data_IF_909300545245
#
_entry.id   IF_909300545245
#
_cell.length_a   1.000
_cell.length_b   1.000
_cell.length_c   1.000
_cell.angle_alpha   90.00
_cell.angle_beta   90.00
_cell.angle_gamma   90.00
#
_symmetry.space_group_name_H-M   'P 1'
#
loop_
_entity.id
_entity.type
_entity.pdbx_description
1 polymer ?
#
# COMPACT_ATOMS: atom_id res chain seq x y z
N UNK A 1 20.98 5.56 11.30
CA UNK A 1 19.55 5.76 12.54
C UNK A 1 18.23 4.74 12.02
N UNK A 2 17.57 4.86 11.07
CA UNK A 2 17.10 3.93 10.53
C UNK A 2 17.12 2.69 10.65
N UNK A 3 17.99 2.17 10.19
CA UNK A 3 18.95 0.34 10.51
C UNK A 3 18.56 0.15 11.74
N UNK A 4 18.89 1.27 12.77
CA UNK A 4 18.46 0.71 14.65
C UNK A 4 17.39 0.35 14.81
N UNK A 5 15.83 1.44 14.43
CA UNK A 5 14.87 1.51 14.73
C UNK A 5 14.19 -0.05 14.65
N UNK A 6 14.74 -0.56 13.28
CA UNK A 6 13.83 -2.13 12.55
C UNK A 6 14.67 -3.47 13.77
N UNK A 7 15.13 -2.96 14.98
CA UNK A 7 16.29 -4.63 15.32
C UNK A 7 15.22 -5.16 16.20
N UNK A 8 14.12 -5.27 16.46
CA UNK A 8 12.87 -5.51 17.36
C UNK A 8 12.01 -6.97 16.84
N UNK A 9 11.98 -6.46 15.18
CA UNK A 9 10.91 -7.14 14.63
C UNK A 9 11.31 -8.29 13.53
N UNK A 10 12.83 -8.69 13.40
CA UNK A 10 13.65 -8.93 12.54
C UNK A 10 13.79 -10.20 11.73
N UNK A 11 12.56 -11.23 12.05
CA UNK A 11 12.80 -12.37 11.43
C UNK A 11 11.75 -12.78 10.58
N UNK A 12 10.59 -12.08 10.53
CA UNK A 12 9.55 -12.52 9.58
C UNK A 12 9.45 -11.47 8.55
N UNK A 13 9.83 -10.30 8.45
CA UNK A 13 9.82 -9.05 7.46
C UNK A 13 11.56 -9.90 6.49
N UNK A 14 12.38 -10.02 7.44
CA UNK A 14 13.63 -10.28 6.92
C UNK A 14 13.39 -11.32 6.26
N UNK A 15 12.79 -12.71 6.26
CA UNK A 15 12.48 -13.67 5.27
C UNK A 15 11.29 -13.94 4.41
N UNK A 16 10.52 -12.75 4.41
CA UNK A 16 9.54 -12.70 3.38
C UNK A 16 10.44 -12.08 1.90
N UNK A 17 10.89 -10.68 2.44
CA UNK A 17 12.05 -10.00 1.91
C UNK A 17 12.92 -11.22 0.71
N UNK A 18 13.80 -11.93 2.05
CA UNK A 18 14.94 -12.85 1.55
C UNK A 18 14.48 -13.90 0.95
N UNK A 19 12.94 -14.21 1.11
CA UNK A 19 12.73 -15.13 0.33
C UNK A 19 11.82 -14.64 -1.11
N UNK A 20 11.68 -14.02 -1.26
CA UNK A 20 11.35 -13.16 -2.31
C UNK A 20 12.30 -12.17 -3.60
N UNK A 21 13.17 -11.82 -2.93
CA UNK A 21 14.67 -11.66 -3.23
C UNK A 21 15.40 -12.79 -3.95
N UNK A 22 15.18 -14.20 -3.29
CA UNK A 22 15.64 -14.80 -4.03
C UNK A 22 14.97 -15.49 -4.87
N UNK A 23 13.57 -15.92 -4.80
CA UNK A 23 13.05 -16.39 -6.53
C UNK A 23 12.71 -15.24 -6.86
N UNK A 24 12.77 -13.81 -7.15
CA UNK A 24 13.28 -12.79 -8.10
C UNK A 24 14.72 -13.10 -8.62
N UNK A 25 15.83 -13.29 -7.74
CA UNK A 25 16.93 -13.48 -8.18
C UNK A 25 17.07 -14.85 -9.35
N UNK A 26 16.25 -15.76 -8.87
CA UNK A 26 15.86 -16.87 -9.81
C UNK A 26 15.43 -16.79 -11.38
N UNK A 27 14.69 -15.20 -11.63
CA UNK A 27 13.93 -14.91 -12.28
C UNK A 27 14.48 -14.06 -13.54
N UNK A 28 15.26 -13.00 -12.49
CA UNK A 28 16.20 -12.20 -12.98
C UNK A 28 16.67 -12.87 -14.46
N UNK A 29 16.77 -11.96 -15.92
CA UNK A 29 17.49 -12.21 -16.84
C UNK A 29 18.83 -11.75 -16.74
N UNK A 30 20.23 -12.50 -17.07
CA UNK A 30 21.59 -12.00 -16.86
C UNK A 30 21.66 -11.13 -16.82
N UNK A 31 21.12 -10.27 -17.98
CA UNK A 31 21.42 -8.70 -18.17
C UNK A 31 20.14 -7.98 -17.62
N UNK A 32 19.73 -8.28 -16.80
CA UNK A 32 19.48 -6.79 -15.68
C UNK A 32 19.94 -7.06 -14.44
N UNK A 33 20.41 -8.38 -13.98
CA UNK A 33 21.28 -8.45 -12.80
C UNK A 33 22.17 -7.66 -13.44
N UNK A 34 23.56 -7.85 -13.76
CA UNK A 34 24.23 -7.23 -14.67
C UNK A 34 24.38 -5.93 -14.60
N UNK A 35 23.13 -5.14 -15.13
CA UNK A 35 22.90 -3.86 -14.96
C UNK A 35 22.69 -3.17 -13.35
N UNK A 36 21.81 -4.05 -12.34
CA UNK A 36 21.49 -3.72 -11.04
C UNK A 36 23.20 -3.77 -10.76
N UNK A 37 23.35 -5.21 -10.53
CA UNK A 37 25.22 -4.75 -10.13
C UNK A 37 25.91 -4.04 -10.05
N UNK A 38 26.15 -3.25 -11.27
CA UNK A 38 27.14 -2.23 -11.76
C UNK A 38 26.36 -0.68 -11.41
N UNK A 39 25.20 -0.63 -11.25
CA UNK A 39 24.20 0.07 -10.39
C UNK A 39 25.08 0.34 -8.66
N UNK A 40 24.95 -0.79 -8.38
CA UNK A 40 25.32 -0.66 -6.71
C UNK A 40 27.01 -0.61 -6.74
N UNK A 41 27.36 -1.39 -7.78
CA UNK A 41 29.25 -1.20 -7.28
C UNK A 41 29.80 0.74 -7.96
N UNK A 42 28.84 1.00 -9.03
CA UNK A 42 28.75 2.41 -9.10
C UNK A 42 28.51 3.66 -7.76
N UNK A 43 27.59 2.84 -7.12
CA UNK A 43 27.11 3.95 -5.79
C UNK A 43 27.81 3.09 -4.78
N UNK A 44 28.13 1.88 -4.66
CA UNK A 44 29.28 2.25 -3.55
C UNK A 44 30.72 2.37 -3.59
N UNK A 45 31.02 3.08 -4.84
CA UNK A 45 32.26 3.47 -5.23
C UNK A 45 32.45 5.24 -5.13
N UNK A 46 31.13 5.42 -5.67
CA UNK A 46 30.68 6.88 -5.07
C UNK A 46 30.68 7.05 -3.57
N UNK A 47 30.43 6.29 -2.51
CA UNK A 47 30.95 6.50 -1.52
C UNK A 47 31.70 6.17 -0.84
N UNK A 48 32.28 5.63 -1.59
CA UNK A 48 34.11 5.29 -0.91
C UNK A 48 35.12 6.27 -1.33
N UNK A 49 34.68 7.35 -2.34
CA UNK A 49 35.42 8.56 -2.81
C UNK A 49 35.05 9.50 -1.76
N UNK A 50 34.00 9.96 -1.65
CA UNK A 50 33.68 10.62 -0.54
C UNK A 50 34.50 10.66 1.11
N UNK A 51 35.39 11.45 1.15
CA UNK A 51 36.17 11.28 2.39
C UNK A 51 35.46 12.05 3.54
N UNK A 52 35.44 12.10 4.73
CA UNK A 52 34.72 12.30 6.23
C UNK A 52 35.10 13.59 6.09
N UNK A 53 34.06 14.58 5.78
CA UNK A 53 34.45 15.84 5.76
C UNK A 53 33.55 16.23 6.85
N UNK A 54 34.26 16.54 7.97
CA UNK A 54 33.11 17.07 9.12
C UNK A 54 32.26 18.55 8.93
N UNK A 55 30.69 17.99 9.10
CA UNK A 55 29.77 19.32 9.11
C UNK A 55 28.67 19.34 8.24
N UNK A 56 28.65 18.97 7.27
CA UNK A 56 27.83 18.89 5.76
C UNK A 56 26.42 17.80 6.08
N UNK A 57 25.64 17.97 6.09
CA UNK A 57 24.28 17.13 6.00
C UNK A 57 24.65 16.31 4.79
N UNK A 58 24.71 15.06 4.52
CA UNK A 58 25.12 14.28 3.41
C UNK A 58 24.17 13.60 2.94
N UNK A 59 23.74 14.00 1.50
CA UNK A 59 22.60 12.97 0.56
C UNK A 59 23.73 11.60 0.46
N UNK A 60 22.89 11.15 1.21
CA UNK A 60 23.15 9.49 0.56
C UNK A 60 22.90 9.12 -0.80
N UNK A 61 23.66 8.42 -1.43
CA UNK A 61 22.99 8.23 -2.26
C UNK A 61 21.93 6.86 -2.40
N UNK A 62 21.16 7.91 -2.89
CA UNK A 62 20.02 6.63 -2.92
C UNK A 62 19.79 5.25 -4.76
N UNK A 63 20.19 4.02 -4.33
CA UNK A 63 20.10 3.17 -5.44
C UNK A 63 18.60 3.40 -5.22
N UNK A 64 17.99 3.73 -6.20
CA UNK A 64 16.66 3.20 -6.57
C UNK A 64 16.99 2.09 -7.14
N UNK A 65 16.61 0.12 -6.07
CA UNK A 65 15.93 -0.53 -6.48
C UNK A 65 14.57 -0.49 -6.70
N UNK A 66 14.07 -1.32 -7.48
CA UNK A 66 12.40 -1.53 -7.89
C UNK A 66 11.62 -2.56 -6.57
N UNK A 67 11.34 -2.00 -5.69
CA UNK A 67 10.05 -3.02 -5.01
C UNK A 67 9.71 -3.68 -6.13
N UNK A 68 9.25 -5.07 -6.27
CA UNK A 68 8.65 -5.69 -7.05
C UNK A 68 9.15 -5.70 -8.52
N UNK A 69 10.42 -6.43 -9.02
CA UNK A 69 10.97 -6.12 -10.48
C UNK A 69 10.48 -6.95 -11.29
N UNK A 70 9.38 -6.36 -12.42
CA UNK A 70 8.99 -6.50 -13.15
C UNK A 70 7.86 -7.24 -13.22
N UNK A 71 6.47 -6.74 -12.69
CA UNK A 71 5.10 -6.94 -12.94
C UNK A 71 4.86 -6.10 -14.03
N UNK A 72 4.81 -7.19 -15.15
CA UNK A 72 4.30 -6.16 -16.06
C UNK A 72 2.75 -5.40 -16.38
N UNK A 73 1.94 -5.38 -15.11
CA UNK A 73 1.10 -5.09 -14.49
C UNK A 73 1.33 -3.75 -14.80
N UNK A 74 0.78 -2.59 -14.88
CA UNK A 74 0.86 -1.39 -14.73
C UNK A 74 0.26 -1.03 -13.44
N UNK A 75 -1.09 -1.77 -12.99
CA UNK A 75 -1.40 -1.80 -11.94
C UNK A 75 -0.95 -1.55 -10.41
N UNK A 76 -0.13 -3.20 -10.54
CA UNK A 76 0.65 -3.57 -9.16
C UNK A 76 2.17 -2.11 -9.25
N UNK A 77 2.14 -1.82 -10.46
CA UNK A 77 3.27 -0.61 -10.35
C UNK A 77 3.17 0.50 -9.69
N UNK A 78 1.36 1.08 -9.83
CA UNK A 78 1.15 2.35 -9.36
C UNK A 78 0.74 2.25 -7.92
N UNK A 79 0.34 1.04 -7.35
CA UNK A 79 -0.06 0.60 -6.21
C UNK A 79 1.55 0.57 -5.38
N UNK A 80 2.48 0.01 -5.95
CA UNK A 80 4.16 0.08 -4.96
C UNK A 80 4.53 1.53 -5.12
N UNK A 81 3.98 2.66 -5.91
CA UNK A 81 4.53 3.63 -6.17
C UNK A 81 3.63 4.31 -5.32
N UNK A 82 2.52 4.00 -4.84
CA UNK A 82 1.79 4.86 -3.92
C UNK A 82 1.97 4.62 -2.27
N UNK A 83 1.77 3.35 -2.15
CA UNK A 83 2.73 3.06 -0.79
C UNK A 83 4.03 2.87 -0.79
N UNK A 84 4.94 3.54 -2.24
CA UNK A 84 6.59 3.89 -1.22
C UNK A 84 6.32 5.52 -1.34
N UNK A 85 5.13 6.27 -1.69
CA UNK A 85 5.20 7.57 -0.93
C UNK A 85 4.35 7.94 0.23
N UNK A 86 3.56 6.84 0.25
CA UNK A 86 3.17 6.82 1.95
C UNK A 86 3.94 6.65 3.03
N UNK A 87 4.94 5.73 2.59
CA UNK A 87 6.33 5.27 3.62
C UNK A 87 7.41 6.58 3.76
N UNK A 88 7.76 6.70 2.32
CA UNK A 88 8.84 8.08 2.37
C UNK A 88 8.15 9.31 3.31
N UNK A 89 6.95 9.53 2.96
CA UNK A 89 6.01 10.68 3.95
C UNK A 89 5.81 10.51 5.63
N UNK A 90 6.26 9.26 6.16
CA UNK A 90 5.86 8.82 7.26
C UNK A 90 4.50 8.34 7.49
N UNK A 91 3.62 8.28 6.69
CA UNK A 91 1.76 8.07 6.82
C UNK A 91 2.20 6.66 7.55
N UNK A 92 2.51 5.50 6.29
CA UNK A 92 2.38 4.07 6.67
C UNK A 92 3.10 4.09 7.68
N UNK A 93 2.72 3.44 8.77
CA UNK A 93 4.10 2.09 9.55
C UNK A 93 3.80 0.83 10.02
N UNK A 94 2.45 0.40 9.57
CA UNK A 94 1.93 -0.52 10.54
C UNK A 94 2.15 -1.37 8.99
N UNK A 95 2.82 -2.84 9.09
CA UNK A 95 3.47 -3.89 8.46
C UNK A 95 1.88 -4.83 7.47
N UNK A 96 0.78 -4.95 8.45
CA UNK A 96 -0.28 -5.31 8.08
C UNK A 96 -0.83 -4.48 7.00
N UNK A 97 -1.01 -2.94 7.36
CA UNK A 97 -1.79 -2.55 6.22
C UNK A 97 -1.28 -2.33 5.22
N UNK A 98 0.45 -1.98 5.25
CA UNK A 98 1.13 -2.26 4.11
C UNK A 98 0.61 -2.96 2.82
N UNK A 99 0.58 -4.40 3.82
CA UNK A 99 0.72 -5.53 2.83
C UNK A 99 -0.88 -5.54 2.30
N UNK A 100 -1.75 -4.85 3.16
CA UNK A 100 -3.26 -5.21 2.81
C UNK A 100 -3.46 -4.39 1.64
N UNK A 101 -2.81 -3.07 1.62
CA UNK A 101 -2.71 -2.16 0.26
C UNK A 101 -1.93 -2.78 -0.54
N UNK A 102 -1.05 -3.53 -0.55
CA UNK A 102 -0.22 -4.04 -1.79
C UNK A 102 -1.33 -4.83 -2.59
N UNK A 103 -1.93 -5.69 -1.46
CA UNK A 103 -2.63 -7.32 -1.94
C UNK A 103 -4.07 -6.70 -3.11
N UNK A 104 -5.19 -5.51 -2.27
CA UNK A 104 -6.45 -5.13 -2.72
C UNK A 104 -5.76 -4.30 -3.35
N UNK A 105 -6.56 -4.58 -4.84
CA UNK A 105 -6.37 -4.17 -6.45
C UNK A 105 -7.66 -3.27 -6.79
N UNK A 106 -7.40 -1.81 -6.18
CA UNK A 106 -8.28 -1.29 -6.09
C UNK A 106 -9.21 -1.21 -7.72
N UNK A 107 -8.67 -1.62 -8.66
CA UNK A 107 -9.10 -1.55 -10.28
C UNK A 107 -10.32 -2.91 -10.27
N UNK A 108 -10.34 -3.74 -9.27
CA UNK A 108 -11.22 -5.05 -9.27
C UNK A 108 -12.49 -3.93 -8.36
N UNK A 109 -12.02 -3.07 -7.91
CA UNK A 109 -13.90 -2.60 -6.90
C UNK A 109 -14.14 -1.45 -7.52
N UNK A 110 -13.81 -0.81 -8.03
CA UNK A 110 -13.83 0.80 -8.54
C UNK A 110 -14.10 0.90 -10.16
N UNK A 111 -14.03 2.28 -11.10
CA UNK A 111 -14.12 2.30 -12.27
C UNK A 111 -12.63 3.11 -11.94
N UNK A 112 -11.78 2.50 -13.39
CA UNK A 112 -10.35 2.71 -13.44
C UNK A 112 -10.02 4.17 -13.55
N UNK A 113 -10.70 5.12 -13.56
CA UNK A 113 -10.92 6.67 -13.30
C UNK A 113 -10.35 6.83 -11.72
N UNK A 114 -11.56 5.72 -10.95
CA UNK A 114 -11.56 6.14 -9.75
C UNK A 114 -10.13 5.54 -8.80
N UNK A 115 -9.85 4.45 -9.59
CA UNK A 115 -8.75 3.68 -9.12
C UNK A 115 -7.51 4.32 -9.28
N UNK A 116 -7.57 5.21 -10.31
CA UNK A 116 -6.14 6.31 -10.73
C UNK A 116 -6.48 7.07 -9.93
N UNK A 117 -7.20 7.62 -9.56
CA UNK A 117 -7.57 9.11 -8.38
C UNK A 117 -7.34 8.51 -7.29
N UNK A 118 -7.60 7.27 -6.74
CA UNK A 118 -7.19 7.09 -4.94
C UNK A 118 -5.79 7.28 -5.23
N UNK A 119 -5.11 6.22 -6.15
CA UNK A 119 -3.46 6.17 -6.59
C UNK A 119 -2.73 6.83 -6.24
N UNK A 120 -3.37 8.22 -6.52
CA UNK A 120 -2.76 9.63 -6.95
C UNK A 120 -3.30 10.79 -6.34
N UNK A 121 -4.00 9.92 -4.92
CA UNK A 121 -4.16 11.25 -4.33
C UNK A 121 -5.02 12.29 -4.62
N UNK A 122 -5.77 11.92 -5.74
CA UNK A 122 -6.54 13.11 -6.89
C UNK A 122 -8.17 12.91 -6.08
N UNK A 123 -8.60 14.20 -5.56
CA UNK A 123 -10.09 14.15 -5.79
C UNK A 123 -10.90 13.63 -6.63
N UNK A 124 -11.83 12.86 -6.12
CA UNK A 124 -13.15 12.33 -7.08
C UNK A 124 -13.44 13.72 -8.04
N UNK A 125 -13.80 12.96 -9.15
CA UNK A 125 -15.28 14.09 -10.31
C UNK A 125 -16.56 14.26 -9.16
N UNK A 126 -16.40 15.61 -8.83
CA UNK A 126 -17.45 16.23 -7.71
C UNK A 126 -19.01 15.94 -9.02
N UNK A 127 -19.08 15.11 -9.98
CA UNK A 127 -20.62 15.19 -10.37
C UNK A 127 -21.60 14.28 -10.14
N UNK A 128 -21.23 14.18 -9.03
CA UNK A 128 -22.17 13.57 -8.32
C UNK A 128 -23.20 14.68 -7.82
N UNK A 129 -24.59 13.72 -7.14
CA UNK A 129 -25.40 14.59 -6.63
C UNK A 129 -25.09 14.94 -5.11
N UNK A 130 -25.79 16.34 -4.82
CA UNK A 130 -25.12 16.52 -3.63
C UNK A 130 -25.70 15.68 -2.23
N UNK A 131 -25.08 15.28 -1.51
CA UNK A 131 -25.06 14.19 -0.51
C UNK A 131 -24.57 13.03 -1.21
N UNK A 132 -24.08 12.95 -2.03
CA UNK A 132 -23.70 11.04 -2.84
C UNK A 132 -22.12 11.17 -1.90
N UNK A 133 -21.92 9.76 -1.47
CA UNK A 133 -20.35 9.36 -1.37
C UNK A 133 -19.52 9.32 -2.49
N UNK A 134 -18.01 9.88 -2.55
CA UNK A 134 -17.58 9.74 -3.57
C UNK A 134 -17.31 8.18 -3.95
N UNK A 135 -16.93 8.06 -5.03
CA UNK A 135 -16.41 6.42 -5.15
C UNK A 135 -15.30 6.16 -4.62
N UNK A 136 -14.38 7.09 -4.10
CA UNK A 136 -13.01 6.58 -4.04
C UNK A 136 -12.84 8.15 -3.17
N UNK A 137 -11.73 8.02 -2.26
CA UNK A 137 -10.92 8.71 -1.50
C UNK A 137 -9.12 8.56 -2.05
N UNK A 138 -8.49 9.69 -1.81
CA UNK A 138 -6.84 9.57 -1.59
C UNK A 138 -6.54 8.38 -0.77
N UNK A 139 -5.78 7.63 -1.45
CA UNK A 139 -5.29 6.53 -0.43
C UNK A 139 -4.55 6.91 1.03
N UNK A 140 -3.74 8.42 0.50
CA UNK A 140 -2.89 8.55 1.57
C UNK A 140 -4.79 8.91 2.87
N UNK A 141 -5.25 9.55 2.61
CA UNK A 141 -6.67 9.46 3.35
C UNK A 141 -6.80 8.12 4.31
N UNK A 142 -6.97 7.21 3.23
CA UNK A 142 -6.97 6.21 3.88
C UNK A 142 -6.56 5.20 4.50
N UNK A 143 -4.98 5.62 4.03
CA UNK A 143 -4.07 4.80 5.16
C UNK A 143 -3.96 5.85 6.31
N UNK A 144 -4.49 7.27 6.75
CA UNK A 144 -4.44 8.00 7.49
C UNK A 144 -5.47 7.27 8.53
N UNK A 145 -6.65 7.21 7.81
CA UNK A 145 -7.58 6.80 8.91
C UNK A 145 -7.47 5.11 9.44
N UNK A 146 -6.80 4.12 8.66
CA UNK A 146 -6.75 2.99 8.80
C UNK A 146 -5.48 2.60 10.18
N UNK A 147 -4.69 3.45 9.79
CA UNK A 147 -3.02 3.94 10.87
C UNK A 147 -4.15 4.07 12.08
N UNK A 148 -4.94 5.27 12.19
CA UNK A 148 -5.31 5.89 13.06
C UNK A 148 -6.68 4.98 13.98
N UNK A 149 -7.24 3.96 12.67
CA UNK A 149 -8.23 3.20 13.65
C UNK A 149 -7.63 1.92 14.36
N UNK A 150 -6.22 1.86 13.65
CA UNK A 150 -5.62 0.36 14.03
C UNK A 150 -6.50 -1.18 14.03
N UNK A 151 -7.14 -1.50 13.01
CA UNK A 151 -7.74 -3.08 13.06
C UNK A 151 -6.99 -3.78 13.51
N UNK A 152 -6.78 -4.72 14.18
CA UNK A 152 -6.66 -5.72 14.87
C UNK A 152 -6.98 -7.06 14.40
N UNK A 153 -6.78 -8.58 14.27
CA UNK A 153 -6.90 -9.81 14.13
C UNK A 153 -8.14 -10.15 14.71
N UNK A 154 -9.29 -10.83 14.12
CA UNK A 154 -10.32 -11.11 15.03
C UNK A 154 -11.25 -9.84 15.28
N UNK A 155 -10.66 -8.24 15.10
CA UNK A 155 -11.93 -7.27 14.79
C UNK A 155 -13.19 -7.58 14.55
N UNK A 156 -13.69 -7.12 14.94
CA UNK A 156 -15.35 -6.34 14.50
C UNK A 156 -15.39 -5.19 13.96
N UNK A 157 -15.63 -4.75 12.62
CA UNK A 157 -15.19 -3.47 11.86
C UNK A 157 -16.31 -3.36 11.09
N UNK A 158 -16.98 -1.85 10.96
CA UNK A 158 -18.05 -1.23 9.95
C UNK A 158 -17.21 -0.66 9.18
N UNK A 159 -17.56 -0.68 7.91
CA UNK A 159 -17.84 0.54 6.91
C UNK A 159 -18.68 0.97 6.44
N UNK A 160 -18.62 2.19 7.05
CA UNK A 160 -20.30 2.85 6.45
C UNK A 160 -20.45 3.92 5.79
N UNK A 161 -19.30 3.43 4.54
CA UNK A 161 -19.38 4.28 3.53
C UNK A 161 -18.81 3.37 2.25
N UNK A 162 -19.58 2.03 1.80
CA UNK A 162 -19.17 0.95 1.53
C UNK A 162 -19.02 1.04 -0.19
N UNK A 163 -19.49 2.11 -0.57
CA UNK A 163 -19.71 2.54 -2.08
C UNK A 163 -19.15 1.71 -3.09
N UNK A 164 -17.91 1.17 -2.60
CA UNK A 164 -17.05 0.37 -3.98
C UNK A 164 -16.13 -0.93 -3.32
N UNK A 165 -16.41 -0.98 -1.78
CA UNK A 165 -16.51 -1.82 -1.18
C UNK A 165 -14.44 -2.11 -0.80
N UNK A 166 -14.21 -1.21 -1.79
CA UNK A 166 -12.11 -1.70 -1.42
C UNK A 166 -11.98 -1.29 -0.44
N UNK A 167 -12.24 -0.24 0.49
CA UNK A 167 -12.06 -0.15 1.70
C UNK A 167 -12.16 -1.28 2.53
N UNK A 168 -13.52 -1.79 2.45
CA UNK A 168 -13.87 -3.30 3.24
C UNK A 168 -13.20 -4.58 2.64
N UNK A 169 -12.54 -4.14 1.88
CA UNK A 169 -11.60 -5.68 1.48
C UNK A 169 -10.08 -5.07 2.14
N UNK A 170 -10.16 -3.87 2.24
CA UNK A 170 -8.68 -3.30 3.07
C UNK A 170 -8.49 -4.00 4.50
N UNK A 171 -9.92 -3.46 4.98
CA UNK A 171 -10.13 -4.32 6.50
C UNK A 171 -10.24 -5.25 6.35
N UNK A 172 -11.04 -6.31 5.58
CA UNK A 172 -10.77 -7.56 5.84
C UNK A 172 -9.49 -8.11 5.51
N UNK A 173 -8.57 -7.33 4.90
CA UNK A 173 -7.00 -8.62 5.02
C UNK A 173 -6.79 -8.00 5.97
N UNK A 174 -6.92 -7.04 6.53
CA UNK A 174 -6.44 -6.52 8.04
C UNK A 174 -7.63 -7.73 9.42
N UNK A 175 -8.53 -7.56 9.70
CA UNK A 175 -9.02 -8.23 10.86
C UNK A 175 -8.78 -9.86 9.97
N UNK A 176 -8.73 -10.10 9.53
CA UNK A 176 -8.18 -11.71 8.78
C UNK A 176 -9.12 -12.91 9.84
N UNK A 177 -8.62 -13.91 10.14
CA UNK A 177 -9.41 -14.84 10.53
C UNK A 177 -10.05 -14.47 12.37
N UNK A 178 -10.94 -14.70 12.38
CA UNK A 178 -12.06 -14.52 13.46
C UNK A 178 -13.11 -13.11 13.49
N UNK A 179 -11.91 -12.20 12.81
CA UNK A 179 -12.83 -10.77 12.29
C UNK A 179 -13.44 -10.68 11.18
N UNK A 180 -14.55 -9.83 11.13
CA UNK A 180 -15.96 -9.74 10.36
C UNK A 180 -15.70 -7.92 10.07
N UNK A 181 -15.83 -7.75 8.79
CA UNK A 181 -16.21 -6.52 8.18
C UNK A 181 -17.61 -6.29 8.05
N UNK A 182 -18.46 -5.38 8.52
CA UNK A 182 -19.68 -4.90 7.80
C UNK A 182 -19.25 -3.51 7.04
N UNK A 183 -19.63 -4.04 5.68
CA UNK A 183 -19.88 -2.88 5.01
C UNK A 183 -21.15 -2.65 4.09
N UNK A 184 -21.32 -1.38 4.68
CA UNK A 184 -22.70 -0.68 4.51
C UNK A 184 -22.42 -0.19 4.11
N UNK A 185 -23.32 0.09 2.21
CA UNK A 185 -23.87 0.77 0.95
C UNK A 185 -24.72 1.87 1.17
N UNK A 186 -24.49 3.19 1.98
CA UNK A 186 -25.40 4.27 1.85
C UNK A 186 -26.05 4.51 0.59
N UNK A 187 -27.46 4.06 0.33
CA UNK A 187 -28.59 4.47 -0.72
C UNK A 187 -28.67 5.94 -0.54
N UNK A 188 -28.11 7.05 -1.90
CA UNK A 188 -28.76 7.99 -1.19
C UNK A 188 -30.08 8.56 -1.58
N UNK A 189 -31.00 8.50 -0.52
CA UNK A 189 -32.63 9.16 -0.34
C UNK A 189 -33.30 8.72 -1.03
N UNK A 190 -34.19 8.32 -0.31
CA UNK A 190 -36.07 8.08 -0.77
C UNK A 190 -36.68 7.13 0.20
N UNK A 191 -37.21 7.81 1.50
CA UNK A 191 -38.00 7.05 1.59
C UNK A 191 -38.59 5.57 2.56
N UNK A 192 -37.49 5.05 3.68
CA UNK A 192 -37.61 4.01 4.02
C UNK A 192 -37.52 2.70 3.32
N UNK A 193 -35.96 2.92 2.92
CA UNK A 193 -35.65 1.49 1.46
C UNK A 193 -34.09 1.57 2.09
N UNK A 194 -34.21 -0.01 2.59
CA UNK A 194 -32.87 -0.76 2.10
C UNK A 194 -31.65 -0.31 2.48
N UNK A 195 -31.14 -0.55 3.60
CA UNK A 195 -29.23 -0.87 4.06
C UNK A 195 -29.16 -2.05 3.32
N UNK A 196 -28.26 -2.11 2.30
CA UNK A 196 -27.61 -3.41 1.59
C UNK A 196 -26.16 -3.35 2.63
N UNK A 197 -26.87 -4.07 3.33
CA UNK A 197 -25.41 -4.89 4.38
C UNK A 197 -24.60 -6.04 3.75
N UNK A 198 -23.94 -6.42 3.60
CA UNK A 198 -22.68 -7.20 2.69
C UNK A 198 -21.59 -7.52 4.01
N UNK A 199 -21.80 -9.08 4.71
CA UNK A 199 -21.24 -9.34 5.66
C UNK A 199 -20.19 -10.01 4.40
N UNK A 200 -19.17 -9.50 4.31
CA UNK A 200 -17.78 -9.85 3.78
C UNK A 200 -16.75 -11.18 4.85
N UNK A 201 -17.12 -12.08 4.95
CA UNK A 201 -16.54 -12.84 5.51
C UNK A 201 -15.56 -13.31 4.94
N UNK A 202 -14.47 -13.44 5.88
CA UNK A 202 -12.52 -13.64 4.98
C UNK A 202 -13.22 -15.43 5.42
N UNK A 203 -13.09 -15.93 3.98
CA UNK A 203 -13.22 -17.39 3.89
C UNK A 203 -11.67 -17.76 3.12
N UNK A 204 -10.96 -18.31 3.85
CA UNK A 204 -9.61 -18.01 3.20
C UNK A 204 -9.78 -19.81 2.52
#
# INVERSE_FOLDING_TARGET
EIIRRFRGQGRSVDRVFARSLAEQAKQMSPTTRDYILRQGQRAKAALARERPSHGLVRHKPTVHVPIGLHVKDPWVRRREEAVRRLLEDGVLRTADLIEALLQVAPERYMAEDDAQALLLDRLPRLDAPEGALPPALGVRLLAMGLEALEPAIGDVVADMTAVTGYTAAVLAGLVSEGGRVLAVHPSAGGSGQGVAVWLAAVRR
#
